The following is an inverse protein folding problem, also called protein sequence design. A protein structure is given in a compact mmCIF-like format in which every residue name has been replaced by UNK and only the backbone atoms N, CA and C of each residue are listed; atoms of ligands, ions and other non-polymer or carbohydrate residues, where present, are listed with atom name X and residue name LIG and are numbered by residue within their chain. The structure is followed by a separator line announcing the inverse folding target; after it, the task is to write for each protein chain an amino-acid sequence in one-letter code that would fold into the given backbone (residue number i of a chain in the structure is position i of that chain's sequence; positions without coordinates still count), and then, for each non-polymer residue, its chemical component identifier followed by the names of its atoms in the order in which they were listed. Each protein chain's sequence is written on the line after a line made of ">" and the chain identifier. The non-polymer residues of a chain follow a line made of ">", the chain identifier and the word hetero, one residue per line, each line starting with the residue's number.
data_IF_131830223718
#
_entry.id   IF_131830223718
#
_cell.length_a   1.000
_cell.length_b   1.000
_cell.length_c   1.000
_cell.angle_alpha   90.00
_cell.angle_beta   90.00
_cell.angle_gamma   90.00
#
_symmetry.space_group_name_H-M   'P 1'
#
loop_
_entity.id
_entity.type
_entity.pdbx_description
1 polymer ?
#
# COMPACT_ATOMS: atom_id res chain seq x y z
N UNK A 1 -5.14 6.09 24.64
CA UNK A 1 -5.98 6.38 23.58
C UNK A 1 -5.40 7.71 22.95
N UNK A 2 -5.81 8.85 23.66
CA UNK A 2 -5.04 10.12 22.88
C UNK A 2 -3.82 10.11 22.09
N UNK A 3 -2.65 10.01 23.41
CA UNK A 3 -1.32 10.04 22.48
C UNK A 3 -1.31 8.85 21.52
N UNK A 4 -1.74 7.91 21.64
CA UNK A 4 -1.33 6.84 20.39
C UNK A 4 -2.18 7.08 19.13
N UNK A 5 -2.90 7.48 19.48
CA UNK A 5 -4.21 8.26 18.42
C UNK A 5 -3.03 9.30 17.26
N UNK A 6 -2.71 9.79 18.77
CA UNK A 6 -1.48 11.43 17.18
C UNK A 6 -1.03 10.74 16.82
N UNK A 7 0.09 9.51 17.34
CA UNK A 7 1.23 8.99 16.63
C UNK A 7 0.71 8.33 15.21
N UNK A 8 -0.40 7.70 15.45
CA UNK A 8 -1.01 7.00 14.68
C UNK A 8 -1.42 8.12 13.18
N UNK A 9 -1.97 9.17 13.46
CA UNK A 9 -2.68 9.94 12.78
C UNK A 9 -1.08 10.89 12.18
N UNK A 10 0.37 11.03 12.73
CA UNK A 10 1.49 11.47 12.16
C UNK A 10 2.05 10.45 11.27
N UNK A 11 2.01 9.38 11.85
CA UNK A 11 2.53 7.92 10.44
C UNK A 11 1.54 8.01 9.48
N UNK A 12 0.13 8.27 9.62
CA UNK A 12 -1.06 8.19 8.85
C UNK A 12 -0.46 9.27 7.22
N UNK A 13 -0.42 10.47 8.28
CA UNK A 13 -0.03 11.35 7.20
C UNK A 13 1.29 11.29 6.35
N UNK A 14 2.47 11.24 7.12
CA UNK A 14 3.73 11.09 6.57
C UNK A 14 3.34 10.01 5.29
N UNK A 15 2.68 8.82 5.59
CA UNK A 15 2.58 7.75 4.46
C UNK A 15 1.66 8.14 3.34
N UNK A 16 0.47 9.06 3.76
CA UNK A 16 -0.11 9.45 2.31
C UNK A 16 0.41 10.83 1.87
N UNK A 17 1.48 11.35 2.28
CA UNK A 17 2.14 12.27 1.48
C UNK A 17 3.14 11.17 0.89
N UNK A 18 3.38 10.22 0.90
CA UNK A 18 4.19 9.27 0.09
C UNK A 18 3.73 8.68 -1.25
N UNK A 19 1.89 8.15 -0.90
CA UNK A 19 0.87 7.86 -1.45
C UNK A 19 0.76 8.94 -2.74
N UNK A 20 0.23 10.35 -1.97
CA UNK A 20 0.34 11.52 -2.79
C UNK A 20 1.25 11.42 -4.64
N UNK A 21 2.33 11.08 -4.16
CA UNK A 21 3.41 11.48 -4.69
C UNK A 21 3.55 10.18 -5.87
N UNK A 22 3.46 9.10 -5.25
CA UNK A 22 3.91 7.78 -5.95
C UNK A 22 2.79 7.56 -6.50
N UNK A 23 1.63 7.52 -6.40
CA UNK A 23 -0.12 6.64 -6.43
C UNK A 23 0.21 5.55 -5.77
N UNK A 24 1.16 4.84 -4.43
CA UNK A 24 0.61 4.15 -3.29
C UNK A 24 1.46 3.99 -2.52
N UNK A 25 1.92 2.82 -1.74
CA UNK A 25 2.97 2.59 -0.54
C UNK A 25 2.57 3.46 0.70
N UNK A 26 1.41 4.22 0.83
CA UNK A 26 1.54 4.63 2.46
C UNK A 26 1.30 3.62 3.34
N UNK A 27 1.04 2.36 2.97
CA UNK A 27 1.33 1.62 3.89
C UNK A 27 2.30 0.92 4.29
N UNK A 28 3.47 0.96 3.33
CA UNK A 28 4.66 0.29 3.16
C UNK A 28 5.31 1.28 4.24
N UNK A 29 4.96 2.56 4.72
CA UNK A 29 5.73 3.56 5.29
C UNK A 29 4.87 3.19 6.73
N UNK A 30 3.79 3.26 6.48
CA UNK A 30 3.03 3.38 7.92
C UNK A 30 2.67 2.12 8.76
N UNK A 31 2.52 0.85 8.02
CA UNK A 31 2.60 -0.40 8.10
C UNK A 31 3.80 -0.95 9.81
N UNK A 32 5.08 -0.79 8.83
CA UNK A 32 6.26 -0.85 10.02
C UNK A 32 6.08 -0.26 11.02
N UNK A 33 5.81 1.67 10.94
CA UNK A 33 5.71 2.11 12.30
C UNK A 33 4.53 1.94 13.12
N UNK A 34 3.35 1.46 12.63
CA UNK A 34 2.57 1.62 13.05
C UNK A 34 2.14 0.34 14.18
N UNK A 35 2.82 -0.75 13.62
CA UNK A 35 2.78 -2.08 14.55
C UNK A 35 3.55 -2.08 15.92
N UNK A 36 4.53 -0.52 15.85
CA UNK A 36 5.61 -0.73 17.14
C UNK A 36 4.45 -0.03 18.25
N UNK A 37 2.88 0.34 17.75
CA UNK A 37 2.35 1.12 18.98
C UNK A 37 1.06 0.40 18.56
N UNK A 38 0.35 -0.49 18.10
CA UNK A 38 -0.41 -1.23 17.97
C UNK A 38 -0.30 -2.68 17.32
N UNK A 39 -1.17 -3.39 17.60
CA UNK A 39 -1.28 -5.01 17.42
C UNK A 39 -1.74 -4.78 15.53
N UNK A 40 -1.18 -5.43 14.64
CA UNK A 40 -0.78 -5.38 13.29
C UNK A 40 -2.17 -5.52 12.54
N UNK A 41 -3.27 -5.98 12.95
CA UNK A 41 -4.68 -6.22 12.81
C UNK A 41 -5.46 -5.02 12.94
N UNK A 42 -5.13 -4.50 14.12
CA UNK A 42 -5.64 -3.07 14.28
C UNK A 42 -4.77 -1.99 13.36
N UNK A 43 -3.33 -2.25 13.10
CA UNK A 43 -2.88 -1.42 11.77
C UNK A 43 -3.76 -1.49 10.96
N UNK A 44 -3.70 -2.56 10.01
CA UNK A 44 -4.11 -2.61 8.85
C UNK A 44 -6.01 -2.14 8.73
N UNK A 45 -6.39 -2.78 9.87
CA UNK A 45 -7.89 -2.50 9.79
C UNK A 45 -8.05 -0.96 9.58
N UNK A 46 -6.78 -0.09 10.71
CA UNK A 46 -6.90 1.69 10.53
C UNK A 46 -6.67 1.90 9.62
N UNK A 47 -5.52 1.84 9.28
CA UNK A 47 -5.16 2.19 8.00
C UNK A 47 -5.83 1.84 6.68
N UNK A 48 -6.50 1.02 6.59
CA UNK A 48 -7.50 0.33 5.53
C UNK A 48 -8.64 1.31 5.09
N UNK A 49 -8.68 2.36 6.44
CA UNK A 49 -9.89 3.41 5.75
C UNK A 49 -9.11 4.67 5.82
N UNK A 50 -7.63 4.86 5.91
CA UNK A 50 -7.15 5.80 5.57
C UNK A 50 -6.68 5.73 3.81
N UNK A 51 -6.29 4.41 3.57
CA UNK A 51 -5.95 3.99 2.40
C UNK A 51 -7.37 3.99 1.22
N UNK A 52 -8.31 3.83 1.69
CA UNK A 52 -9.60 3.55 0.95
C UNK A 52 -10.09 5.40 0.33
N UNK A 53 -9.65 6.46 1.60
CA UNK A 53 -9.82 7.66 0.74
C UNK A 53 -8.48 8.85 0.27
N UNK A 54 -7.33 7.91 0.41
CA UNK A 54 -6.13 8.28 -0.43
C UNK A 54 -6.26 7.85 -2.07
N UNK A 55 -6.87 6.68 -2.02
CA UNK A 55 -7.00 5.61 -3.54
C UNK A 55 -7.97 6.00 -4.22
N UNK A 56 -9.21 6.79 -3.15
CA UNK A 56 -10.20 7.33 -4.52
C UNK A 56 -9.93 8.75 -4.89
N UNK A 57 -9.19 8.99 -4.03
CA UNK A 57 -8.46 10.87 -4.74
C UNK A 57 -7.49 10.62 -6.06
N UNK A 58 -6.89 9.68 -5.32
CA UNK A 58 -5.45 9.35 -6.99
C UNK A 58 -6.88 8.68 -8.27
N UNK A 59 -7.46 7.46 -7.68
CA UNK A 59 -8.01 6.73 -8.74
C UNK A 59 -8.85 7.04 -9.95
N UNK A 60 -9.49 8.64 -8.97
CA UNK A 60 -10.52 9.43 -9.79
C UNK A 60 -10.14 10.82 -10.30
N UNK A 61 -8.73 10.77 -10.29
CA UNK A 61 -8.46 12.06 -11.11
C UNK A 61 -8.38 12.51 -12.48
N UNK A 62 -8.15 11.60 -12.88
CA UNK A 62 -8.00 10.78 -14.40
C UNK A 62 -7.93 9.31 -15.14
N UNK A 63 -9.49 9.32 -14.78
CA UNK A 63 -10.12 7.63 -15.18
C UNK A 63 -9.80 7.17 -16.08
N UNK A 64 -10.26 7.86 -17.09
CA UNK A 64 -10.53 7.63 -18.79
C UNK A 64 -8.73 7.79 -19.34
N UNK A 65 -8.37 7.84 -18.99
CA UNK A 65 -6.73 8.02 -19.85
C UNK A 65 -6.09 6.53 -18.78
N UNK A 66 -6.58 5.69 -18.16
CA UNK A 66 -6.59 4.01 -17.58
C UNK A 66 -6.61 3.37 -18.64
N UNK A 67 -5.27 2.63 -18.89
CA UNK A 67 -5.27 1.10 -19.70
C UNK A 67 -6.57 -0.04 -19.31
N UNK A 68 -7.51 0.36 -20.10
CA UNK A 68 -8.69 -0.88 -19.26
C UNK A 68 -8.42 -2.12 -19.87
N UNK A 69 -7.13 -2.66 -20.70
CA UNK A 69 -7.14 -3.94 -20.85
C UNK A 69 -6.18 -4.60 -19.83
N UNK A 70 -5.11 -4.19 -19.08
CA UNK A 70 -4.71 -3.91 -18.23
C UNK A 70 -4.91 -4.01 -16.87
N UNK A 71 -5.87 -3.40 -16.63
CA UNK A 71 -6.79 -2.91 -15.75
C UNK A 71 -7.94 -4.47 -15.37
N UNK A 72 -8.26 -4.65 -16.17
CA UNK A 72 -9.54 -6.15 -16.34
C UNK A 72 -8.42 -6.99 -15.99
N UNK A 73 -7.41 -7.34 -17.15
CA UNK A 73 -6.86 -8.40 -16.48
C UNK A 73 -6.27 -8.84 -14.97
N UNK A 74 -5.78 -7.54 -14.41
CA UNK A 74 -5.61 -7.83 -12.81
C UNK A 74 -6.30 -7.60 -12.14
N UNK A 75 -7.52 -7.47 -12.12
CA UNK A 75 -9.04 -7.54 -11.22
C UNK A 75 -9.37 -9.10 -10.86
N UNK A 76 -9.03 -9.78 -11.45
CA UNK A 76 -9.53 -11.04 -11.10
C UNK A 76 -8.82 -11.58 -10.14
N UNK A 77 -7.14 -11.52 -10.35
CA UNK A 77 -6.25 -12.03 -9.83
C UNK A 77 -6.18 -11.25 -8.66
N UNK A 78 -6.72 -9.79 -8.64
CA UNK A 78 -6.66 -9.08 -7.05
C UNK A 78 -7.49 -9.40 -6.33
N UNK A 79 -8.69 -10.23 -6.77
CA UNK A 79 -9.30 -10.27 -6.07
C UNK A 79 -9.74 -11.53 -5.51
N UNK A 80 -8.95 -12.92 -6.13
CA UNK A 80 -8.52 -14.22 -5.51
C UNK A 80 -7.45 -13.75 -4.93
N UNK A 81 -6.28 -13.06 -5.08
CA UNK A 81 -5.15 -12.65 -3.94
C UNK A 81 -5.80 -12.09 -2.66
N UNK A 82 -6.66 -11.11 -2.83
CA UNK A 82 -7.31 -10.39 -1.77
C UNK A 82 -8.55 -11.87 -0.56
N UNK A 83 -8.94 -12.71 -1.11
CA UNK A 83 -9.39 -13.55 -0.74
C UNK A 83 -8.47 -14.57 0.00
N UNK A 84 -7.06 -15.32 -0.45
CA UNK A 84 -6.09 -15.45 -0.07
C UNK A 84 -5.68 -14.98 0.93
N UNK A 85 -4.76 -14.15 0.76
CA UNK A 85 -4.07 -13.03 1.90
C UNK A 85 -4.66 -12.71 3.00
N UNK A 86 -6.13 -12.38 3.04
CA UNK A 86 -7.27 -12.41 4.13
C UNK A 86 -7.38 -14.08 4.96
N UNK A 87 -7.64 -14.54 4.10
CA UNK A 87 -7.76 -16.16 4.51
C UNK A 87 -6.37 -16.60 5.64
N UNK A 88 -4.99 -16.08 4.88
CA UNK A 88 -3.70 -16.30 6.02
C UNK A 88 -3.69 -15.18 6.82
N UNK A 89 -4.28 -13.85 6.51
CA UNK A 89 -4.20 -13.07 7.31
C UNK A 89 -4.77 -13.36 9.19
N UNK A 90 -6.28 -13.95 9.00
CA UNK A 90 -6.54 -13.84 10.57
C UNK A 90 -6.43 -15.59 10.87
N UNK A 91 -5.46 -16.27 10.10
CA UNK A 91 -5.03 -17.10 10.95
C UNK A 91 -3.48 -16.96 11.47
N UNK A 92 -2.75 -15.98 10.80
CA UNK A 92 -1.46 -15.74 11.12
C UNK A 92 -0.95 -15.57 12.65
N UNK A 93 0.19 -16.36 12.87
CA UNK A 93 0.49 -15.80 14.35
C UNK A 93 1.15 -14.65 14.15
N UNK A 94 1.31 -13.50 15.12
CA UNK A 94 1.28 -12.38 15.03
C UNK A 94 3.22 -12.59 14.89
N UNK A 95 4.04 -13.10 15.34
CA UNK A 95 5.25 -12.72 14.76
C UNK A 95 5.47 -12.97 13.51
N UNK A 96 4.93 -14.37 12.96
CA UNK A 96 5.11 -14.93 11.51
C UNK A 96 4.75 -13.25 10.89
N UNK A 97 3.64 -12.86 10.86
CA UNK A 97 3.36 -11.82 10.12
C UNK A 97 3.90 -10.42 10.45
N UNK A 98 4.47 -10.36 11.65
CA UNK A 98 5.97 -8.73 11.93
C UNK A 98 6.84 -9.59 10.94
N UNK A 99 7.38 -10.80 10.94
CA UNK A 99 8.86 -11.49 10.00
C UNK A 99 8.28 -11.24 8.21
N UNK A 100 7.01 -11.16 7.96
CA UNK A 100 6.67 -11.50 6.83
C UNK A 100 6.78 -10.45 6.18
N UNK A 101 5.86 -9.25 6.70
CA UNK A 101 5.75 -7.82 6.78
C UNK A 101 7.39 -7.18 6.49
N UNK A 102 8.55 -7.58 7.54
CA UNK A 102 9.62 -6.90 7.64
C UNK A 102 10.38 -7.21 6.40
N UNK A 103 10.17 -8.46 6.24
CA UNK A 103 11.18 -9.25 5.15
C UNK A 103 10.28 -8.61 3.95
N UNK A 104 9.29 -8.11 3.39
CA UNK A 104 8.45 -8.06 2.57
C UNK A 104 9.12 -6.66 1.99
N UNK A 105 8.99 -5.64 3.31
CA UNK A 105 9.38 -4.38 3.09
C UNK A 105 10.67 -4.08 3.18
N UNK A 106 11.84 -4.95 3.63
CA UNK A 106 13.08 -5.08 3.37
C UNK A 106 13.57 -5.50 1.46
N UNK A 107 12.62 -6.29 1.16
CA UNK A 107 13.14 -7.44 -0.08
C UNK A 107 12.63 -6.03 -1.22
N UNK A 108 11.67 -4.96 -1.16
CA UNK A 108 10.93 -4.07 -1.81
C UNK A 108 11.63 -2.72 -1.82
N UNK A 109 12.46 -2.65 -0.08
CA UNK A 109 13.44 -1.37 -0.35
C UNK A 109 14.83 -1.43 -1.37
N UNK A 110 15.16 -3.18 -1.33
CA UNK A 110 16.64 -3.25 -1.84
C UNK A 110 15.88 -3.11 -3.47
N UNK A 111 14.76 -3.81 -3.97
CA UNK A 111 14.35 -3.53 -5.30
C UNK A 111 14.21 -1.81 -5.97
N UNK A 112 13.81 -1.23 -4.95
CA UNK A 112 13.47 0.42 -5.50
C UNK A 112 14.61 0.83 -5.41
N UNK A 113 16.07 0.98 -4.99
CA UNK A 113 17.07 1.51 -4.76
C UNK A 113 18.04 1.25 -6.37
N UNK A 114 17.83 0.17 -7.06
CA UNK A 114 18.19 -0.19 -7.86
C UNK A 114 17.66 0.52 -9.34
N UNK A 115 18.46 0.89 -10.06
CA UNK A 115 17.76 1.62 -11.72
C UNK A 115 17.18 0.21 -12.49
N UNK A 116 16.10 0.70 -12.49
CA UNK A 116 15.37 -0.46 -13.66
C UNK A 116 15.11 0.18 -15.02
N UNK A 117 16.27 -0.50 -15.63
CA UNK A 117 15.87 -0.05 -17.39
C UNK A 117 15.08 -1.13 -18.01
N UNK A 118 13.88 -1.03 -18.37
CA UNK A 118 12.90 -2.00 -18.70
C UNK A 118 13.41 -2.09 -20.45
N UNK A 119 14.01 -2.69 -21.41
CA UNK A 119 14.38 -2.91 -22.48
C UNK A 119 13.20 -2.97 -23.36
N UNK A 120 12.40 -4.38 -23.01
CA UNK A 120 11.24 -4.66 -23.43
C UNK A 120 9.94 -5.20 -22.82
N UNK A 121 8.75 -4.70 -23.36
CA UNK A 121 7.81 -4.62 -23.01
C UNK A 121 7.60 -6.36 -22.57
N UNK A 122 6.77 -6.76 -20.85
CA UNK A 122 6.86 -8.05 -20.41
C UNK A 122 5.56 -8.59 -20.75
N UNK A 123 5.51 -9.73 -21.29
CA UNK A 123 4.30 -10.33 -21.74
C UNK A 123 3.23 -9.92 -20.65
N UNK A 124 1.86 -10.05 -21.05
CA UNK A 124 0.59 -9.50 -20.45
C UNK A 124 0.36 -10.80 -19.35
N UNK A 125 1.00 -12.08 -19.63
CA UNK A 125 0.62 -13.11 -19.08
C UNK A 125 0.53 -12.76 -17.42
N UNK A 126 1.65 -12.02 -17.07
CA UNK A 126 2.65 -11.69 -15.99
C UNK A 126 1.44 -10.61 -14.68
N UNK A 127 0.25 -10.16 -15.90
CA UNK A 127 -0.77 -9.66 -14.73
C UNK A 127 -1.54 -10.69 -13.89
N UNK A 128 -1.51 -12.04 -14.51
CA UNK A 128 -2.06 -12.62 -13.13
C UNK A 128 -1.12 -12.96 -12.13
N UNK A 129 0.33 -12.95 -12.16
CA UNK A 129 1.06 -13.14 -11.29
C UNK A 129 0.83 -11.62 -10.40
N UNK A 130 1.41 -10.73 -10.97
CA UNK A 130 1.04 -9.54 -9.86
C UNK A 130 -0.48 -9.02 -9.61
N UNK A 131 -1.53 -9.22 -10.45
CA UNK A 131 -2.76 -9.30 -10.00
C UNK A 131 -3.03 -9.82 -8.59
N UNK A 132 -2.81 -11.60 -8.41
CA UNK A 132 -2.86 -12.10 -7.11
C UNK A 132 -1.25 -11.61 -6.11
N UNK A 133 -0.20 -11.26 -6.13
CA UNK A 133 0.91 -10.77 -5.33
C UNK A 133 0.39 -10.04 -4.65
N UNK A 134 -0.58 -8.53 -5.47
CA UNK A 134 -0.67 -7.58 -5.27
C UNK A 134 -2.01 -7.60 -4.40
N UNK A 135 -2.80 -8.67 -4.66
CA UNK A 135 -3.94 -8.75 -3.79
C UNK A 135 -3.32 -9.24 -2.27
N UNK A 136 -2.41 -10.60 -2.15
CA UNK A 136 -2.28 -11.18 -1.43
C UNK A 136 -1.12 -10.20 -0.17
N UNK A 137 -0.40 -8.83 -0.83
CA UNK A 137 0.28 -8.12 0.01
C UNK A 137 -0.75 -7.15 0.47
N UNK A 138 -1.42 -6.63 -0.28
CA UNK A 138 -2.63 -5.67 -0.07
C UNK A 138 -3.48 -6.18 1.41
N UNK A 139 -3.81 -7.48 1.23
CA UNK A 139 -4.82 -7.60 2.32
C UNK A 139 -3.75 -8.21 3.77
N UNK A 140 -2.71 -8.89 3.28
CA UNK A 140 -1.76 -8.96 4.75
C UNK A 140 -1.23 -8.37 4.97
N UNK A 141 -0.69 -6.98 4.25
CA UNK A 141 0.58 -5.99 4.77
C UNK A 141 0.23 -4.32 4.46
N UNK A 142 -1.52 -4.38 4.14
CA UNK A 142 -2.31 -3.20 2.78
C UNK A 142 -1.34 -2.56 2.40
N UNK A 143 0.09 -3.40 1.64
CA UNK A 143 0.64 -3.07 0.36
C UNK A 143 0.66 -3.52 -0.60
N UNK A 144 0.02 -3.38 -1.31
CA UNK A 144 -0.42 -3.95 -2.63
C UNK A 144 0.17 -3.26 -3.91
N UNK A 145 0.66 -2.26 -3.86
CA UNK A 145 0.84 -1.26 -5.14
C UNK A 145 2.25 -2.16 -5.51
N UNK A 146 3.35 -2.53 -4.78
CA UNK A 146 4.60 -3.02 -5.52
C UNK A 146 4.57 -4.19 -6.61
N UNK A 147 3.69 -5.19 -6.63
CA UNK A 147 3.48 -5.82 -7.34
C UNK A 147 2.85 -5.35 -8.62
N UNK A 148 1.69 -4.68 -8.39
CA UNK A 148 1.28 -3.96 -9.35
C UNK A 148 2.75 -2.60 -10.50
N UNK A 149 3.23 -1.90 -9.61
CA UNK A 149 4.26 -1.00 -10.28
C UNK A 149 4.77 -1.97 -11.51
N UNK A 150 5.82 -3.19 -10.26
CA UNK A 150 7.01 -3.30 -11.29
C UNK A 150 6.08 -4.24 -12.17
N UNK A 151 4.62 -4.51 -12.85
CA UNK A 151 4.08 -5.19 -13.49
C UNK A 151 3.88 -3.63 -14.99
N UNK A 152 3.14 -2.96 -14.10
CA UNK A 152 2.62 -2.13 -14.85
C UNK A 152 3.68 -0.72 -15.72
N UNK A 153 4.77 -0.84 -14.97
CA UNK A 153 5.88 0.17 -15.27
C UNK A 153 6.96 -0.77 -16.37
N UNK A 154 6.64 -2.45 -16.76
CA UNK A 154 7.04 -2.95 -17.65
C UNK A 154 6.11 -2.69 -18.93
N UNK A 155 5.01 -2.47 -18.92
CA UNK A 155 4.23 -2.74 -20.16
C UNK A 155 4.23 -1.52 -21.06
N UNK A 156 5.29 -0.23 -21.00
CA UNK A 156 5.51 0.39 -22.07
C UNK A 156 4.15 1.85 -21.68
N UNK A 157 3.77 1.63 -20.71
CA UNK A 157 2.66 2.95 -20.75
C UNK A 157 3.08 4.20 -20.72
N UNK A 158 2.28 5.04 -21.08
CA UNK A 158 3.18 6.74 -20.87
C UNK A 158 2.61 7.15 -18.99
N UNK A 159 3.34 8.20 -18.74
CA UNK A 159 3.29 8.28 -17.42
C UNK A 159 1.79 8.75 -17.01
N UNK A 160 0.90 9.03 -18.37
CA UNK A 160 -0.25 9.83 -17.45
C UNK A 160 -1.34 8.27 -17.56
N UNK A 161 -1.38 7.19 -18.31
CA UNK A 161 -1.62 5.62 -18.15
C UNK A 161 -1.25 5.24 -17.20
N UNK A 162 0.20 4.98 -16.91
CA UNK A 162 0.84 4.37 -15.63
C UNK A 162 -0.20 5.00 -14.28
N UNK A 163 0.02 6.27 -14.11
CA UNK A 163 -0.54 6.67 -13.01
C UNK A 163 -2.12 6.78 -12.86
N UNK A 164 -2.77 6.98 -14.22
CA UNK A 164 -4.24 6.29 -14.02
C UNK A 164 -4.62 5.20 -14.01
N UNK A 165 -3.88 3.90 -14.46
CA UNK A 165 -4.17 2.62 -14.46
C UNK A 165 -3.79 2.09 -13.01
N UNK A 166 -2.53 2.98 -12.55
CA UNK A 166 -2.53 2.23 -11.20
C UNK A 166 -3.27 2.72 -10.03
N UNK A 167 -3.40 4.04 -10.43
CA UNK A 167 -4.79 4.37 -9.38
C UNK A 167 -6.18 3.65 -9.43
N UNK A 168 -6.77 3.29 -10.37
CA UNK A 168 -8.03 2.51 -10.83
C UNK A 168 -7.71 0.94 -10.23
N UNK A 169 -5.98 0.36 -9.87
CA UNK A 169 -5.88 -1.03 -9.98
C UNK A 169 -5.36 -0.94 -8.12
N UNK A 170 -5.47 0.01 -7.71
CA UNK A 170 -4.94 0.11 -6.17
C UNK A 170 -6.66 0.74 -5.76
N UNK A 171 -7.22 1.70 -5.85
CA UNK A 171 -8.50 1.95 -5.34
C UNK A 171 -9.88 0.89 -5.90
N UNK A 172 -9.26 -0.43 -6.81
CA UNK A 172 -10.15 -1.24 -6.64
C UNK A 172 -8.98 -2.48 -5.43
N UNK A 173 -8.45 -2.39 -5.16
CA UNK A 173 -7.26 -3.73 -4.41
C UNK A 173 -7.84 -3.04 -2.85
N UNK A 174 -7.99 -1.85 -2.95
CA UNK A 174 -7.91 -1.37 -1.23
C UNK A 174 -9.36 -1.29 -0.78
N UNK A 175 -10.41 -1.27 -2.26
CA UNK A 175 -11.80 -1.40 -1.77
C UNK A 175 -11.95 -2.53 -1.34
N UNK A 176 -11.62 -3.68 -2.28
CA UNK A 176 -11.72 -5.36 -2.38
C UNK A 176 -11.38 -5.57 -0.64
N UNK A 177 -10.02 -5.09 0.01
CA UNK A 177 -9.74 -5.65 0.81
C UNK A 177 -10.54 -4.41 2.37
N UNK A 178 -10.91 -3.29 1.98
CA UNK A 178 -12.11 -3.15 3.16
C UNK A 178 -13.18 -4.36 3.18
N UNK A 179 -13.89 -4.52 1.94
CA UNK A 179 -14.45 -5.30 1.79
C UNK A 179 -14.38 -6.53 2.49
N UNK A 180 -13.36 -7.36 2.35
CA UNK A 180 -13.18 -8.22 2.64
C UNK A 180 -12.35 -7.90 4.42
N UNK A 181 -12.05 -6.94 4.79
CA UNK A 181 -12.01 -6.69 6.87
C UNK A 181 -12.98 -6.59 7.29
N UNK A 182 -14.56 -5.87 6.37
CA UNK A 182 -15.71 -5.84 6.91
C UNK A 182 -15.96 -7.43 7.30
N UNK A 183 -16.43 -8.30 6.19
CA UNK A 183 -16.71 -9.80 6.50
C UNK A 183 -15.45 -10.50 7.36
N UNK A 184 -14.68 -10.56 7.17
CA UNK A 184 -13.86 -11.17 8.62
C UNK A 184 -13.92 -10.19 9.96
N UNK A 185 -14.44 -9.23 10.29
CA UNK A 185 -14.54 -8.90 11.57
C UNK A 185 -14.08 -7.95 12.27
N UNK A 186 -12.63 -7.50 11.06
CA UNK A 186 -11.37 -7.05 11.21
C UNK A 186 -11.39 -5.65 11.67
N UNK A 187 -12.89 -4.95 10.71
CA UNK A 187 -13.30 -3.03 11.03
C UNK A 187 -14.53 -3.58 11.95
N UNK A 188 -15.02 -4.38 13.09
CA UNK A 188 -16.24 -4.65 13.64
C UNK A 188 -15.75 -3.73 15.02
N UNK A 189 -14.49 -3.66 15.18
CA UNK A 189 -13.90 -3.00 16.41
C UNK A 189 -13.81 -1.45 16.62
N UNK A 190 -14.93 -1.04 17.29
CA UNK A 190 -15.15 0.97 17.91
C UNK A 190 -14.22 1.15 17.53
N UNK A 191 -13.04 0.71 18.42
CA UNK A 191 -11.92 1.63 18.52
C UNK A 191 -10.97 2.09 17.63
N UNK A 192 -11.03 1.20 16.25
CA UNK A 192 -11.05 1.39 14.85
C UNK A 192 -11.38 2.77 14.31
N UNK A 193 -12.74 2.48 14.23
CA UNK A 193 -13.68 4.04 14.12
C UNK A 193 -13.04 5.39 14.53
N UNK A 194 -13.19 4.74 15.92
CA UNK A 194 -12.84 5.99 16.58
C UNK A 194 -11.53 6.82 16.76
N UNK A 195 -10.18 6.06 15.93
CA UNK A 195 -8.91 6.41 16.28
C UNK A 195 -9.02 6.52 14.59
N UNK A 196 -9.76 6.64 13.55
CA UNK A 196 -9.96 6.51 11.96
C UNK A 196 -10.44 8.43 12.06
N UNK A 197 -11.49 8.94 12.91
CA UNK A 197 -11.74 9.88 13.27
C UNK A 197 -10.28 10.98 13.13
N UNK A 198 -9.13 10.78 13.99
CA UNK A 198 -8.02 11.50 13.73
C UNK A 198 -7.08 11.20 12.54
N UNK A 199 -7.32 9.55 12.57
CA UNK A 199 -6.32 9.03 11.28
C UNK A 199 -6.56 9.46 9.65
N UNK A 200 -7.99 9.59 9.33
CA UNK A 200 -8.42 9.72 8.07
C UNK A 200 -7.93 11.13 7.62
N UNK A 201 -8.71 12.05 8.77
CA UNK A 201 -8.52 13.55 8.26
C UNK A 201 -6.72 14.24 7.64
N UNK A 202 -5.63 13.31 8.99
CA UNK A 202 -4.69 13.66 8.73
C UNK A 202 -4.04 12.59 7.38
N UNK A 203 -4.48 11.58 6.91
CA UNK A 203 -4.42 11.12 5.69
C UNK A 203 -4.56 11.69 4.50
N UNK A 204 -5.43 12.17 4.79
CA UNK A 204 -6.29 13.54 3.28
C UNK A 204 -5.34 14.21 3.29
N UNK A 205 -4.75 15.37 4.78
CA UNK A 205 -4.43 16.61 4.84
C UNK A 205 -2.68 16.03 3.77
N UNK A 206 -2.42 14.83 4.27
CA UNK A 206 -0.73 14.31 3.60
C UNK A 206 -1.16 13.85 2.11
N UNK A 207 -1.95 13.92 1.80
CA UNK A 207 -2.30 12.59 0.19
C UNK A 207 -2.39 15.06 -0.17
N UNK A 208 -3.03 15.35 0.12
CA UNK A 208 -3.15 16.85 -0.31
C UNK A 208 -1.53 17.42 -0.14
N UNK A 209 -1.30 17.62 0.95
CA UNK A 209 0.37 17.66 0.48
C UNK A 209 1.31 17.18 -0.71
N UNK A 210 1.30 15.71 -0.51
CA UNK A 210 2.11 15.08 -1.66
C UNK A 210 1.79 14.87 -2.91
N UNK A 211 0.60 15.67 -2.92
CA UNK A 211 0.25 15.97 -4.87
C UNK A 211 0.42 16.95 -4.81
N UNK A 212 0.89 17.92 -4.00
CA UNK A 212 1.65 19.41 -4.77
C UNK A 212 3.43 19.36 -4.76
N UNK A 213 3.98 18.58 -3.47
CA UNK A 213 5.32 17.73 -3.78
C UNK A 213 5.35 16.82 -5.09
N UNK A 214 4.60 16.31 -5.66
CA UNK A 214 4.94 15.80 -6.70
C UNK A 214 5.56 16.56 -7.45
N UNK A 215 5.11 17.58 -7.58
CA UNK A 215 5.28 18.79 -8.82
C UNK A 215 6.91 19.43 -8.93
N UNK A 216 7.52 19.30 -7.64
CA UNK A 216 8.87 20.04 -6.87
C UNK A 216 9.64 19.41 -6.70
N UNK A 217 9.84 17.76 -6.31
CA UNK A 217 10.90 17.23 -6.22
C UNK A 217 11.40 16.11 -6.73
N UNK A 218 12.91 15.74 -7.48
CA UNK A 218 13.00 14.55 -8.36
C UNK A 218 12.60 13.42 -7.48
N UNK A 219 12.13 12.93 -8.41
CA UNK A 219 11.20 11.15 -8.40
C UNK A 219 12.43 10.15 -7.43
N UNK A 220 14.08 10.59 -7.94
CA UNK A 220 14.79 9.73 -7.41
C UNK A 220 15.03 9.59 -6.19
N UNK A 221 15.60 10.91 -5.68
CA UNK A 221 15.61 11.55 -4.06
C UNK A 221 14.47 11.16 -3.09
N UNK A 222 13.25 11.12 -3.95
CA UNK A 222 12.36 10.59 -2.64
C UNK A 222 12.09 8.86 -2.80
N UNK A 223 12.14 8.85 -4.13
CA UNK A 223 12.69 6.56 -3.65
C UNK A 223 13.61 6.59 -2.79
N UNK A 224 14.37 7.27 -2.63
CA UNK A 224 16.22 7.06 -1.64
C UNK A 224 15.63 7.50 -0.59
N UNK A 225 14.94 8.38 -0.01
CA UNK A 225 14.59 8.68 1.57
C UNK A 225 13.65 7.44 1.61
N UNK A 226 12.34 6.98 1.08
CA UNK A 226 11.35 6.26 1.11
C UNK A 226 12.43 4.52 1.12
N UNK A 227 13.21 4.44 0.69
CA UNK A 227 14.38 2.57 0.57
C UNK A 227 14.64 2.89 2.23
N UNK A 228 15.27 3.89 2.35
CA UNK A 228 16.40 4.25 3.45
C UNK A 228 15.13 4.29 4.45
N UNK A 229 14.44 4.64 4.50
CA UNK A 229 12.75 4.15 5.74
C UNK A 229 12.59 3.47 6.00
N UNK A 230 12.25 2.58 5.03
CA UNK A 230 11.75 1.05 4.87
C UNK A 230 12.78 0.08 5.13
N UNK A 231 14.07 0.38 5.13
CA UNK A 231 14.90 -0.56 5.56
C UNK A 231 15.36 -0.37 7.12
N UNK A 232 15.19 0.83 7.42
CA UNK A 232 15.12 0.80 8.98
C UNK A 232 13.94 0.11 9.39
N UNK A 233 12.63 0.46 9.31
CA UNK A 233 11.81 0.17 9.80
C UNK A 233 11.52 -1.39 9.39
N UNK A 234 11.77 -2.09 8.36
CA UNK A 234 11.60 -3.15 8.36
C UNK A 234 13.02 -4.32 8.72
N UNK A 235 13.95 -3.76 9.42
CA UNK A 235 14.92 -4.07 10.23
C UNK A 235 14.53 -4.46 10.94
N UNK A 236 13.81 -3.11 12.21
CA UNK A 236 13.60 -3.52 13.46
C UNK A 236 12.27 -4.02 13.35
N UNK A 237 11.13 -4.29 12.82
CA UNK A 237 10.51 -5.56 12.39
C UNK A 237 10.76 -7.04 13.03
N UNK A 238 12.02 -7.30 11.19
CA UNK A 238 12.35 -8.56 11.60
C UNK A 238 13.16 -8.96 13.39
N UNK A 239 13.85 -7.60 13.95
CA UNK A 239 14.85 -8.03 14.67
C UNK A 239 13.53 -8.48 16.13
N UNK A 240 12.32 -7.39 15.81
CA UNK A 240 11.21 -7.69 16.89
C UNK A 240 10.88 -9.35 16.85
N UNK A 241 10.53 -9.53 15.78
CA UNK A 241 9.92 -11.08 15.59
C UNK A 241 10.92 -12.37 15.98
N UNK A 242 12.20 -11.76 16.30
CA UNK A 242 13.11 -13.05 16.16
C UNK A 242 13.02 -13.01 17.70
N UNK A 243 12.81 -11.74 18.06
CA UNK A 243 13.22 -12.05 19.73
C UNK A 243 12.02 -11.70 20.34
#
# INVERSE_FOLDING_TARGET
>A
MPAESFWLAAIAFCGSVVFGVTGFGAALVSMPLATHLVPLGFALALYALADIANSFSVGLEKPRNAVRAEYLRLVPMILAGTAAGVTVLVNLPRAAGMLLLGSFVIAYAIYALFPHEYRQPVSRNWAWLAGFAGGVTSSLFGAGGPPYVIYLSQRGLSKEEFRATLGLVTMTSISLRVVAFLLTGLLLDPDVWRSALVVVPAALAGIWLGKKIFLSLPRALLMRIIAVLLLGSGGSLVWRALN
#
